data_IF_421915902791
#
_entry.id   IF_421915902791
#
_cell.length_a   1.000
_cell.length_b   1.000
_cell.length_c   1.000
_cell.angle_alpha   90.00
_cell.angle_beta   90.00
_cell.angle_gamma   90.00
#
_symmetry.space_group_name_H-M   'P 1'
#
loop_
_entity.id
_entity.type
_entity.pdbx_description
1 polymer ?
#
# COMPACT_ATOMS: atom_id res chain seq x y z
N UNK A 1 -13.88 0.57 1.45
CA UNK A 1 -12.95 1.37 1.43
C UNK A 1 -13.28 2.68 1.83
N UNK A 2 -12.11 3.30 2.18
CA UNK A 2 -13.14 4.93 2.39
C UNK A 2 -11.67 5.99 1.83
N UNK A 3 -12.11 7.32 1.62
CA UNK A 3 -11.17 8.11 0.90
C UNK A 3 -11.04 8.87 2.11
N UNK A 4 -9.84 9.40 2.56
CA UNK A 4 -10.00 10.65 3.02
C UNK A 4 -8.90 11.77 2.47
N UNK A 5 -9.49 12.80 1.63
CA UNK A 5 -8.77 13.93 0.77
C UNK A 5 -7.68 14.83 1.84
N UNK A 6 -7.26 15.17 1.05
CA UNK A 6 -6.02 16.30 1.76
C UNK A 6 -5.48 16.01 3.39
N UNK A 7 -4.75 14.83 3.44
CA UNK A 7 -4.54 13.95 4.67
C UNK A 7 -3.10 15.40 5.16
N UNK A 8 -2.57 15.74 4.08
CA UNK A 8 -1.62 17.13 4.89
C UNK A 8 -1.89 18.19 3.50
N UNK A 9 -1.20 19.27 3.88
CA UNK A 9 -0.90 20.59 3.11
C UNK A 9 -0.12 20.22 1.98
N UNK A 10 0.06 20.86 1.16
CA UNK A 10 0.65 21.28 0.15
C UNK A 10 2.73 20.75 0.87
N UNK A 11 2.52 22.16 1.09
CA UNK A 11 3.81 22.17 2.08
C UNK A 11 4.61 21.08 2.84
N UNK A 12 3.33 20.30 3.49
CA UNK A 12 4.00 18.86 4.55
C UNK A 12 3.87 17.86 3.61
N UNK A 13 3.42 18.14 2.20
CA UNK A 13 3.39 17.05 1.23
C UNK A 13 5.00 17.11 0.51
N UNK A 14 5.24 18.22 0.35
CA UNK A 14 6.93 18.85 -0.49
C UNK A 14 8.02 18.17 0.51
N UNK A 15 7.73 18.74 1.99
CA UNK A 15 8.90 17.63 3.05
C UNK A 15 8.67 16.42 2.79
N UNK A 16 7.82 16.14 3.05
CA UNK A 16 7.44 14.39 2.85
C UNK A 16 8.54 13.71 1.40
N UNK A 17 7.89 14.52 0.07
CA UNK A 17 8.60 13.74 -1.04
C UNK A 17 10.24 14.54 -0.61
N UNK A 18 10.71 15.65 -0.04
CA UNK A 18 12.23 15.87 0.26
C UNK A 18 12.79 14.90 1.33
N UNK A 19 12.22 14.38 2.36
CA UNK A 19 12.32 13.22 3.42
C UNK A 19 12.86 11.85 2.24
N UNK A 20 12.30 11.73 1.50
CA UNK A 20 12.12 10.38 0.98
C UNK A 20 13.03 10.31 -0.10
N UNK A 21 13.29 11.33 -1.13
CA UNK A 21 14.51 11.22 -1.81
C UNK A 21 15.84 11.53 -1.32
N UNK A 22 15.63 11.95 0.19
CA UNK A 22 16.89 12.07 1.25
C UNK A 22 17.41 10.89 1.80
N UNK A 23 16.14 10.06 1.82
CA UNK A 23 16.39 8.32 2.32
C UNK A 23 17.02 7.61 1.12
N UNK A 24 16.38 8.39 -0.24
CA UNK A 24 16.59 6.83 -1.34
C UNK A 24 18.02 7.83 -1.41
N UNK A 25 18.51 8.85 -1.66
CA UNK A 25 20.11 9.13 -2.11
C UNK A 25 21.08 8.51 -1.01
N UNK A 26 21.30 8.47 0.20
CA UNK A 26 21.60 7.94 1.14
C UNK A 26 21.63 6.34 0.96
N UNK A 27 20.35 5.60 0.80
CA UNK A 27 20.67 4.51 0.76
C UNK A 27 20.60 3.61 -0.39
N UNK A 28 20.49 4.07 -1.57
CA UNK A 28 20.79 4.02 -3.04
C UNK A 28 21.85 4.82 -4.10
N UNK A 29 21.71 5.59 -3.41
CA UNK A 29 22.34 6.81 -4.52
C UNK A 29 21.56 7.19 -5.48
N UNK A 30 20.09 6.99 -5.04
CA UNK A 30 19.09 7.46 -5.58
C UNK A 30 19.70 8.62 -5.98
N UNK A 31 19.46 9.93 -6.92
CA UNK A 31 19.22 11.28 -7.63
C UNK A 31 18.01 11.57 -7.95
N UNK A 32 17.31 12.71 -7.27
CA UNK A 32 16.27 13.10 -8.14
C UNK A 32 16.22 13.61 -9.14
N UNK A 33 15.16 13.31 -10.14
CA UNK A 33 15.37 14.17 -11.28
C UNK A 33 16.17 13.26 -12.48
N UNK A 34 17.38 12.48 -11.62
CA UNK A 34 18.24 11.51 -12.70
C UNK A 34 17.65 10.18 -13.05
N UNK A 35 16.73 9.54 -13.72
CA UNK A 35 16.34 8.27 -13.94
C UNK A 35 17.10 7.16 -14.03
N UNK A 36 18.51 7.59 -14.88
CA UNK A 36 19.41 6.45 -14.66
C UNK A 36 20.30 6.14 -13.62
N UNK A 37 19.88 6.90 -11.96
CA UNK A 37 20.56 6.20 -10.66
C UNK A 37 19.21 5.62 -10.11
N UNK A 38 18.12 5.08 -11.10
CA UNK A 38 17.03 4.74 -10.31
C UNK A 38 16.58 3.26 -11.31
N UNK A 39 17.98 2.19 -11.78
CA UNK A 39 17.72 1.25 -12.46
C UNK A 39 17.86 -0.04 -11.19
N UNK A 40 18.06 0.18 -10.19
CA UNK A 40 17.98 -1.17 -9.50
C UNK A 40 16.43 -1.26 -8.32
N UNK A 41 15.53 -0.39 -9.45
CA UNK A 41 14.02 -0.46 -8.71
C UNK A 41 13.81 0.77 -7.64
N UNK A 42 15.03 1.65 -7.06
CA UNK A 42 14.62 2.41 -5.55
C UNK A 42 14.23 1.67 -4.55
N UNK A 43 14.94 0.09 -4.62
CA UNK A 43 14.96 -1.10 -3.47
C UNK A 43 13.39 -1.47 -3.00
N UNK A 44 12.53 -1.41 -4.23
CA UNK A 44 11.47 -1.75 -4.20
C UNK A 44 11.39 -3.10 -5.17
N UNK A 45 10.26 -3.92 -4.79
CA UNK A 45 10.10 -5.42 -5.55
C UNK A 45 10.27 -4.65 -6.99
N UNK A 46 11.10 -5.77 -8.38
CA UNK A 46 10.54 -4.78 -9.41
C UNK A 46 9.03 -5.16 -10.14
N UNK A 47 8.51 -6.48 -9.43
CA UNK A 47 7.42 -7.14 -9.97
C UNK A 47 6.04 -6.33 -9.06
N UNK A 48 6.08 -5.38 -7.97
CA UNK A 48 5.44 -4.89 -7.10
C UNK A 48 5.42 -3.54 -6.99
N UNK A 49 6.53 -3.07 -7.14
CA UNK A 49 6.84 -1.49 -6.30
C UNK A 49 6.94 -1.89 -5.00
N UNK A 50 6.88 -2.66 -4.12
CA UNK A 50 6.80 -2.72 -2.62
C UNK A 50 7.86 -2.64 -2.21
N UNK A 51 8.29 -1.60 -1.18
CA UNK A 51 9.65 -1.62 -0.22
C UNK A 51 9.46 -1.84 0.91
N UNK A 52 9.92 -3.13 1.62
CA UNK A 52 9.69 -3.58 2.51
C UNK A 52 10.65 -3.96 3.38
N UNK A 53 12.14 -3.67 3.02
CA UNK A 53 13.53 -3.51 3.98
C UNK A 53 14.14 -2.70 3.61
N UNK A 54 15.80 -2.68 4.27
CA UNK A 54 16.31 -1.23 4.17
C UNK A 54 16.02 -0.89 5.11
N UNK A 55 15.16 -0.81 6.30
CA UNK A 55 14.90 0.50 7.14
C UNK A 55 14.18 1.30 6.80
N UNK A 56 13.63 1.14 5.53
CA UNK A 56 11.75 2.21 4.49
C UNK A 56 11.35 1.76 5.99
N UNK A 57 10.60 1.11 6.47
CA UNK A 57 9.64 1.00 7.51
C UNK A 57 9.75 1.97 8.92
N UNK A 58 11.27 2.55 9.04
CA UNK A 58 11.90 3.19 9.48
C UNK A 58 12.80 4.38 10.00
N UNK A 59 12.34 4.92 8.47
CA UNK A 59 12.88 6.15 7.86
C UNK A 59 11.67 7.17 8.45
N UNK A 60 12.87 8.20 8.45
CA UNK A 60 12.05 9.71 8.93
C UNK A 60 11.37 9.89 8.08
N UNK A 61 11.65 9.87 6.96
CA UNK A 61 9.88 9.77 5.92
C UNK A 61 9.15 9.38 6.34
N UNK A 62 8.66 7.75 6.64
CA UNK A 62 7.81 7.02 6.54
C UNK A 62 7.28 7.45 8.45
N UNK A 63 7.95 7.73 9.51
CA UNK A 63 7.61 8.17 10.45
C UNK A 63 6.77 9.75 10.56
N UNK A 64 7.09 11.03 9.85
CA UNK A 64 6.46 11.77 9.26
C UNK A 64 5.13 11.74 8.77
N UNK A 65 5.12 10.75 7.89
CA UNK A 65 3.75 10.39 6.78
C UNK A 65 2.88 9.62 8.21
N UNK A 66 3.75 8.80 9.14
CA UNK A 66 2.40 8.14 10.02
C UNK A 66 1.84 8.92 11.29
N UNK A 67 2.58 10.13 11.15
CA UNK A 67 2.09 10.79 12.30
C UNK A 67 1.38 11.90 11.76
N UNK A 68 1.08 12.15 10.66
CA UNK A 68 0.51 13.47 10.10
C UNK A 68 -1.06 13.81 10.43
N UNK A 69 -1.67 14.76 11.39
CA UNK A 69 -2.57 14.80 12.16
C UNK A 69 -3.90 13.42 11.75
N UNK A 70 -3.86 14.03 10.32
CA UNK A 70 -5.41 13.39 10.12
C UNK A 70 -5.28 12.21 9.02
N UNK A 71 -3.64 11.31 9.06
CA UNK A 71 -3.55 9.70 9.16
C UNK A 71 -3.72 9.60 10.47
N UNK A 72 -3.32 9.82 11.57
CA UNK A 72 -3.33 9.62 13.03
C UNK A 72 -5.61 9.67 13.05
N UNK A 73 -6.00 10.58 12.91
CA UNK A 73 -7.25 11.26 13.29
C UNK A 73 -8.11 9.70 12.51
N UNK A 74 -7.68 9.60 11.36
CA UNK A 74 -8.30 8.30 10.73
C UNK A 74 -8.54 6.82 11.36
N UNK A 75 -7.42 6.94 12.03
CA UNK A 75 -7.10 5.43 12.92
C UNK A 75 -7.40 5.50 13.68
N UNK A 76 -7.52 6.46 14.54
CA UNK A 76 -7.82 7.12 15.84
C UNK A 76 -9.66 6.92 16.09
N UNK A 77 -9.86 7.10 14.93
CA UNK A 77 -11.50 6.91 14.38
C UNK A 77 -11.81 5.09 14.12
N UNK A 78 -11.32 4.63 13.12
CA UNK A 78 -11.36 3.42 12.93
C UNK A 78 -11.38 2.52 14.00
N UNK A 79 -10.76 3.05 15.10
CA UNK A 79 -9.70 1.86 16.44
C UNK A 79 -10.57 2.56 17.56
N UNK A 80 -11.38 3.44 17.34
CA UNK A 80 -12.35 4.28 18.43
C UNK A 80 -11.32 4.39 19.84
N UNK A 81 -9.82 4.49 20.07
CA UNK A 81 -9.03 4.81 20.55
C UNK A 81 -7.98 5.50 20.20
N UNK A 82 -7.39 6.67 21.09
CA UNK A 82 -6.44 7.72 20.92
C UNK A 82 -5.09 6.73 21.24
N UNK A 83 -4.85 6.07 22.26
CA UNK A 83 -4.16 4.76 22.54
C UNK A 83 -3.66 4.16 21.27
N UNK A 84 -3.06 4.76 20.16
CA UNK A 84 -2.43 3.70 18.75
C UNK A 84 -0.92 3.26 18.97
N UNK A 85 -0.52 2.34 18.70
CA UNK A 85 0.84 2.32 17.78
C UNK A 85 0.88 2.13 16.45
N UNK A 86 2.36 2.98 16.19
CA UNK A 86 2.26 2.91 14.51
C UNK A 86 2.65 1.70 14.00
N UNK A 87 2.41 0.91 13.31
CA UNK A 87 3.41 -0.44 12.25
C UNK A 87 3.98 -0.56 11.95
N UNK A 88 5.42 -0.50 11.53
CA UNK A 88 6.71 -0.40 10.82
C UNK A 88 6.38 -0.89 9.54
N UNK A 89 5.22 -0.61 8.94
CA UNK A 89 4.94 -1.01 7.55
C UNK A 89 5.78 -0.96 6.31
N UNK A 90 6.01 -1.16 4.99
CA UNK A 90 6.29 -0.51 3.83
C UNK A 90 5.54 0.55 3.27
N UNK A 91 6.57 0.97 1.76
CA UNK A 91 5.41 1.67 1.07
C UNK A 91 5.81 1.03 -0.23
N UNK A 92 5.32 1.98 -1.40
CA UNK A 92 5.76 1.16 -2.65
C UNK A 92 5.54 2.36 -3.30
N UNK A 93 6.56 2.52 -4.30
CA UNK A 93 7.16 3.46 -5.45
C UNK A 93 7.02 2.94 -6.95
N UNK A 94 6.59 3.34 -7.88
CA UNK A 94 6.57 3.22 -9.50
C UNK A 94 7.72 4.19 -9.99
N UNK A 95 8.29 3.55 -10.76
CA UNK A 95 9.50 4.36 -12.17
C UNK A 95 8.71 4.64 -13.21
N UNK A 96 9.04 5.33 -13.44
CA UNK A 96 8.13 5.83 -15.18
C UNK A 96 8.64 5.02 -16.28
N UNK A 97 7.75 4.90 -16.90
CA UNK A 97 7.64 3.51 -17.66
C UNK A 97 7.78 4.11 -19.41
N UNK A 98 7.38 5.49 -19.42
CA UNK A 98 7.52 5.94 -20.89
C UNK A 98 8.67 5.60 -21.82
N UNK A 99 10.19 5.97 -21.23
CA UNK A 99 11.04 5.71 -21.75
C UNK A 99 11.58 4.29 -21.59
N UNK A 100 11.36 3.48 -20.17
CA UNK A 100 11.36 2.52 -19.69
C UNK A 100 10.68 1.78 -19.44
N UNK A 101 9.85 0.61 -20.86
CA UNK A 101 9.36 0.19 -20.23
C UNK A 101 9.30 -1.10 -19.62
N UNK A 102 10.33 -1.62 -19.54
CA UNK A 102 11.09 -2.58 -18.61
C UNK A 102 10.95 -2.49 -17.33
N UNK A 103 10.66 -1.61 -17.04
CA UNK A 103 10.17 -0.77 -15.74
C UNK A 103 8.69 -1.40 -14.66
N UNK A 104 8.19 -1.47 -15.86
CA UNK A 104 6.63 -1.48 -15.70
C UNK A 104 6.32 -2.78 -14.15
N UNK A 105 5.59 -2.45 -13.32
CA UNK A 105 5.26 -3.45 -12.52
C UNK A 105 3.89 -4.08 -12.68
N UNK A 106 3.56 -5.48 -11.95
CA UNK A 106 2.91 -6.46 -12.72
C UNK A 106 1.02 -5.73 -11.40
N UNK A 107 0.20 -5.81 -12.82
CA UNK A 107 -1.05 -5.59 -11.91
C UNK A 107 -1.91 -6.93 -11.66
N UNK A 108 -2.90 -6.76 -11.54
CA UNK A 108 -4.03 -8.05 -11.22
C UNK A 108 -4.20 -9.31 -10.36
N UNK A 109 -3.05 -8.67 -9.06
CA UNK A 109 -2.58 -9.60 -8.36
C UNK A 109 -3.74 -9.36 -6.74
N UNK A 110 -4.61 -9.42 -7.68
CA UNK A 110 -6.01 -9.22 -6.40
C UNK A 110 -5.67 -9.95 -5.16
N UNK A 111 -5.90 -9.37 -3.84
CA UNK A 111 -5.62 -10.38 -2.47
C UNK A 111 -6.68 -9.96 -1.66
N UNK A 112 -6.54 -10.82 -0.18
CA UNK A 112 -6.53 -10.31 0.95
C UNK A 112 -5.55 -10.08 1.94
N UNK A 113 -5.37 -8.94 2.58
CA UNK A 113 -4.11 -8.94 3.61
C UNK A 113 -4.40 -9.96 5.00
N UNK A 114 -6.02 -10.21 5.37
CA UNK A 114 -6.48 -10.88 6.50
C UNK A 114 -6.48 -12.05 5.87
N UNK A 115 -6.07 -13.17 7.04
CA UNK A 115 -6.50 -14.50 7.04
C UNK A 115 -7.43 -14.83 8.44
N UNK A 116 -8.59 -14.83 7.73
CA UNK A 116 -9.79 -14.89 8.90
C UNK A 116 -9.71 -16.03 9.42
N UNK A 117 -8.85 -17.06 8.90
CA UNK A 117 -8.79 -18.85 9.54
C UNK A 117 -7.61 -18.96 10.58
N UNK A 118 -7.01 -18.18 10.50
CA UNK A 118 -5.43 -17.95 11.55
C UNK A 118 -5.92 -17.60 12.93
N UNK A 119 -5.56 -17.91 14.41
CA UNK A 119 -5.45 -18.12 15.31
C UNK A 119 -5.77 -16.70 15.87
N UNK A 120 -6.82 -15.87 16.26
CA UNK A 120 -6.87 -14.44 16.71
C UNK A 120 -6.89 -13.78 15.10
N UNK A 121 -7.03 -14.55 14.28
CA UNK A 121 -7.43 -12.93 13.14
C UNK A 121 -9.01 -13.57 12.15
N UNK A 122 -9.55 -13.71 13.36
CA UNK A 122 -11.17 -13.59 12.95
C UNK A 122 -11.63 -11.98 13.02
N UNK A 123 -12.71 -11.53 12.20
CA UNK A 123 -13.28 -10.53 12.63
C UNK A 123 -12.19 -9.35 12.10
N UNK A 124 -12.95 -7.78 12.77
CA UNK A 124 -11.87 -6.44 11.92
C UNK A 124 -10.16 -6.69 13.28
N UNK A 125 -9.30 -6.89 12.21
CA UNK A 125 -8.16 -7.21 13.06
C UNK A 125 -7.20 -6.48 12.58
N UNK A 126 -7.59 -6.47 11.05
CA UNK A 126 -6.40 -5.77 10.28
C UNK A 126 -7.28 -4.81 9.10
N UNK A 127 -6.84 -3.31 9.35
CA UNK A 127 -7.29 -2.08 8.35
C UNK A 127 -6.19 -1.66 8.01
N UNK A 128 -5.21 -1.54 6.46
CA UNK A 128 -4.44 -1.12 5.78
C UNK A 128 -5.16 -0.02 5.63
N UNK A 129 -3.93 1.48 5.23
CA UNK A 129 -4.00 2.62 4.86
C UNK A 129 -2.85 2.91 3.87
N UNK A 130 -3.21 3.70 2.58
CA UNK A 130 -2.67 3.95 1.86
C UNK A 130 -2.35 5.28 1.52
N UNK A 131 -1.42 6.01 2.18
CA UNK A 131 -1.39 7.64 1.82
C UNK A 131 -0.64 8.03 -0.19
N UNK A 132 -1.52 8.57 -0.76
CA UNK A 132 -1.08 8.82 -1.91
C UNK A 132 0.10 10.14 -1.96
N UNK A 133 1.06 9.86 -2.19
CA UNK A 133 1.95 11.19 -2.77
C UNK A 133 2.06 11.82 -3.93
N UNK A 134 1.75 11.10 -4.85
CA UNK A 134 1.69 11.75 -6.24
C UNK A 134 -0.07 11.51 -6.47
N UNK A 135 -0.38 11.93 -7.65
CA UNK A 135 -1.53 11.78 -8.22
C UNK A 135 -1.42 10.41 -9.23
N UNK A 136 -2.43 9.65 -8.45
CA UNK A 136 -2.72 8.19 -9.56
C UNK A 136 -3.75 8.49 -10.35
N UNK A 137 -3.78 7.43 -11.73
CA UNK A 137 -4.68 7.16 -12.56
C UNK A 137 -4.06 5.58 -13.22
N UNK A 138 -5.29 5.56 -14.31
CA UNK A 138 -4.97 4.49 -15.33
C UNK A 138 -3.60 4.01 -15.68
N UNK A 139 -3.27 4.94 -16.21
CA UNK A 139 -1.67 5.01 -16.83
C UNK A 139 -0.21 4.96 -15.95
N UNK A 140 -0.68 5.63 -14.26
CA UNK A 140 0.71 5.78 -13.46
C UNK A 140 0.08 4.85 -12.73
N UNK A 141 -0.90 3.79 -12.36
CA UNK A 141 -1.60 2.70 -11.41
C UNK A 141 -1.58 3.08 -9.88
N UNK A 142 -2.62 2.93 -9.28
CA UNK A 142 -2.49 3.19 -8.11
C UNK A 142 -3.06 1.97 -7.34
N UNK A 143 -3.82 2.34 -5.88
CA UNK A 143 -4.92 1.02 -5.33
C UNK A 143 -5.96 0.51 -6.31
N UNK A 144 -6.12 -0.70 -6.30
CA UNK A 144 -7.20 -0.97 -6.98
C UNK A 144 -8.26 -1.59 -5.59
N UNK A 145 -9.24 -1.35 -5.78
CA UNK A 145 -10.44 -2.36 -4.61
C UNK A 145 -11.65 -2.99 -5.33
N UNK A 146 -12.40 -3.83 -5.15
CA UNK A 146 -13.62 -4.25 -5.38
C UNK A 146 -14.34 -3.76 -4.21
N UNK A 147 -15.64 -2.63 -3.98
CA UNK A 147 -15.90 -2.48 -2.71
C UNK A 147 -16.78 -3.04 -2.07
N UNK A 148 -17.51 -3.78 -0.81
CA UNK A 148 -18.38 -4.50 -0.53
C UNK A 148 -17.64 -5.97 -0.22
N UNK A 149 -16.38 -5.98 -0.58
CA UNK A 149 -15.85 -7.20 -0.25
C UNK A 149 -15.22 -7.51 1.22
N UNK A 150 -15.26 -7.01 2.15
CA UNK A 150 -15.14 -6.96 3.34
C UNK A 150 -16.13 -7.60 3.64
N UNK A 151 -17.49 -7.74 3.42
CA UNK A 151 -18.58 -8.12 3.97
C UNK A 151 -18.38 -9.89 3.75
N UNK A 152 -17.84 -9.91 2.78
CA UNK A 152 -17.78 -11.78 2.68
C UNK A 152 -15.68 -12.64 3.00
N UNK A 153 -15.39 -11.63 3.69
CA UNK A 153 -14.29 -11.67 4.23
C UNK A 153 -14.00 -13.29 4.55
N UNK A 154 -15.12 -13.28 5.79
CA UNK A 154 -14.59 -14.57 6.52
C UNK A 154 -15.30 -15.37 5.85
N UNK A 155 -16.18 -15.89 4.60
CA UNK A 155 -16.46 -16.90 4.11
C UNK A 155 -15.89 -17.20 2.64
N UNK A 156 -15.01 -15.83 2.26
CA UNK A 156 -13.53 -15.73 1.79
C UNK A 156 -12.42 -16.99 1.99
N UNK A 157 -12.30 -16.25 3.14
CA UNK A 157 -10.77 -16.99 4.27
C UNK A 157 -11.47 -18.62 4.57
N UNK A 158 -12.35 -18.61 5.06
CA UNK A 158 -12.79 -20.21 5.02
C UNK A 158 -12.61 -21.43 3.58
N UNK A 159 -13.29 -20.77 2.65
CA UNK A 159 -13.07 -21.09 1.60
C UNK A 159 -11.90 -21.21 0.69
N UNK A 160 -11.18 -20.70 1.04
CA UNK A 160 -9.56 -20.25 0.00
C UNK A 160 -8.86 -21.62 0.29
N UNK A 161 -8.17 -22.24 -0.91
CA UNK A 161 -7.49 -23.27 -0.60
C UNK A 161 -5.87 -23.71 0.53
N UNK A 162 -5.37 -22.20 0.01
CA UNK A 162 -4.14 -21.64 1.28
C UNK A 162 -5.03 -21.21 2.58
N UNK A 163 -5.80 -21.22 2.79
CA UNK A 163 -5.82 -20.51 4.02
C UNK A 163 -5.37 -21.42 5.37
N UNK A 164 -5.38 -22.86 5.29
CA UNK A 164 -4.94 -23.37 6.66
C UNK A 164 -3.49 -23.14 6.66
N UNK A 165 -2.80 -23.38 5.39
CA UNK A 165 -1.36 -24.20 5.28
C UNK A 165 -0.66 -22.22 4.82
N UNK A 166 -1.29 -21.34 4.53
CA UNK A 166 -0.71 -20.16 4.34
C UNK A 166 -0.73 -18.96 5.78
N UNK A 167 0.10 -17.94 5.14
CA UNK A 167 0.04 -16.32 6.70
C UNK A 167 -1.07 -16.03 5.64
N UNK A 168 -1.20 -14.71 6.33
CA UNK A 168 -1.96 -13.92 6.40
C UNK A 168 -2.71 -12.73 4.96
N UNK A 169 -1.68 -13.13 4.04
CA UNK A 169 -2.01 -13.12 2.57
C UNK A 169 -2.74 -14.43 1.67
N UNK A 170 -4.00 -13.43 1.55
CA UNK A 170 -4.76 -14.94 0.51
C UNK A 170 -5.12 -14.01 -0.61
N UNK A 171 -4.24 -13.97 -1.66
CA UNK A 171 -4.80 -14.40 -2.94
C UNK A 171 -6.02 -14.68 -3.45
N UNK A 172 -6.65 -14.23 -4.38
CA UNK A 172 -7.92 -14.16 -5.06
C UNK A 172 -7.85 -15.11 -6.58
N UNK A 173 -8.18 -16.16 -6.32
CA UNK A 173 -7.95 -16.51 -7.46
C UNK A 173 -8.48 -16.37 -8.76
N UNK A 174 -7.98 -16.27 -10.20
CA UNK A 174 -8.48 -16.51 -11.46
C UNK A 174 -10.41 -17.14 -11.29
N UNK A 175 -11.28 -15.93 -11.77
CA UNK A 175 -12.27 -16.92 -11.94
C UNK A 175 -13.22 -16.55 -10.35
N UNK A 176 -12.67 -16.23 -9.28
CA UNK A 176 -13.12 -16.32 -7.99
C UNK A 176 -14.44 -15.43 -8.11
N UNK A 177 -15.83 -15.77 -7.64
CA UNK A 177 -16.98 -14.83 -7.39
C UNK A 177 -16.72 -13.34 -6.88
N UNK A 178 -15.77 -13.49 -6.31
CA UNK A 178 -15.05 -11.75 -5.54
C UNK A 178 -15.15 -11.19 -6.37
N UNK A 179 -14.46 -11.30 -7.37
CA UNK A 179 -13.98 -10.58 -8.77
C UNK A 179 -14.72 -10.26 -9.56
N UNK A 180 -16.22 -10.98 -9.69
CA UNK A 180 -17.42 -10.15 -10.03
C UNK A 180 -18.40 -9.84 -9.21
N UNK A 181 -18.46 -9.63 -8.09
CA UNK A 181 -19.14 -9.28 -7.07
C UNK A 181 -19.60 -7.94 -7.11
N UNK A 182 -18.64 -7.16 -7.99
CA UNK A 182 -18.31 -5.09 -7.80
C UNK A 182 -17.70 -4.80 -8.87
N UNK A 183 -17.69 -3.55 -9.28
CA UNK A 183 -16.76 -2.84 -10.13
C UNK A 183 -15.29 -2.82 -9.50
N UNK A 184 -14.24 -3.33 -10.33
CA UNK A 184 -12.66 -2.71 -9.70
C UNK A 184 -12.49 -1.45 -10.00
N UNK A 185 -12.42 -0.94 -8.82
CA UNK A 185 -12.27 0.51 -8.83
C UNK A 185 -10.64 1.17 -9.05
N UNK A 186 -9.99 1.51 -9.53
CA UNK A 186 -8.87 2.31 -9.39
C UNK A 186 -9.30 3.64 -8.33
N UNK A 187 -8.40 3.77 -7.32
CA UNK A 187 -8.80 4.94 -6.37
C UNK A 187 -7.90 5.96 -6.67
N UNK A 188 -8.70 6.95 -7.73
CA UNK A 188 -7.63 8.36 -7.89
C UNK A 188 -8.08 9.37 -6.80
N UNK A 189 -7.16 9.90 -5.73
CA UNK A 189 -7.54 10.35 -5.34
C UNK A 189 -6.44 11.97 -5.18
#
# INVERSE_FOLDING_TARGET
YAIVRDVAPPNEIHKLHDAYWEYTAEVWGAQRGQPSTWENGLGANPATGIIGGHGFGQSRFLWELRTLPRVRAAFEFIWETTDLLSSYDGGNVFRPTHSRPDWRTKGGWWHCDQNGTLAGRSGRVCVQGLVLLTEANEYTGGLCVIPGTHRVHDAFSQRHPWAKTGGDFLPVPSGDPILAAGEQILLCA
#
